data_IF_337102986756
#
_entry.id   IF_337102986756
#
_cell.length_a   1.000
_cell.length_b   1.000
_cell.length_c   1.000
_cell.angle_alpha   90.00
_cell.angle_beta   90.00
_cell.angle_gamma   90.00
#
_symmetry.space_group_name_H-M   'P 1'
#
loop_
_entity.id
_entity.type
_entity.pdbx_description
1 polymer ?
#
# COMPACT_ATOMS: atom_id res chain seq x y z
N UNK A 1 15.97 14.07 -4.37
CA UNK A 1 15.07 13.25 -4.61
C UNK A 1 14.77 12.78 -3.45
N UNK A 2 13.27 13.20 -3.02
CA UNK A 2 13.58 11.90 -1.41
C UNK A 2 13.12 10.97 -1.80
N UNK A 3 13.32 9.76 -0.74
CA UNK A 3 13.61 8.51 -1.14
C UNK A 3 12.90 8.33 0.56
N UNK A 4 12.40 7.56 0.98
CA UNK A 4 11.39 7.03 2.18
C UNK A 4 11.31 5.63 1.91
N UNK A 5 11.57 5.46 3.89
CA UNK A 5 11.89 3.61 3.90
C UNK A 5 10.32 3.44 4.31
N UNK A 6 10.06 2.34 3.49
CA UNK A 6 8.54 1.79 3.43
C UNK A 6 8.81 0.65 3.75
N UNK A 7 8.11 -0.23 5.15
CA UNK A 7 7.86 -1.23 5.66
C UNK A 7 6.48 -1.94 5.40
N UNK A 8 6.29 -2.96 4.51
CA UNK A 8 5.08 -4.08 4.40
C UNK A 8 5.00 -5.17 5.39
N UNK A 9 3.81 -4.91 6.19
CA UNK A 9 3.74 -6.27 7.15
C UNK A 9 2.69 -7.35 6.43
N UNK A 10 2.92 -8.46 6.42
CA UNK A 10 1.90 -9.77 5.77
C UNK A 10 1.13 -10.01 6.61
N UNK A 11 0.12 -10.97 6.58
CA UNK A 11 -0.76 -11.40 7.47
C UNK A 11 0.35 -12.36 8.40
N UNK A 12 0.82 -13.02 7.48
CA UNK A 12 1.95 -13.95 8.29
C UNK A 12 3.12 -13.33 8.79
N UNK A 13 3.32 -12.57 9.34
CA UNK A 13 3.93 -10.99 9.98
C UNK A 13 5.49 -11.14 9.72
N UNK A 14 5.93 -11.60 8.51
CA UNK A 14 6.94 -11.25 7.67
C UNK A 14 6.75 -9.66 7.41
N UNK A 15 7.63 -9.10 7.50
CA UNK A 15 8.17 -7.77 7.62
C UNK A 15 9.07 -7.68 6.38
N UNK A 16 8.78 -6.51 5.39
CA UNK A 16 9.76 -6.31 4.19
C UNK A 16 10.01 -4.98 4.20
N UNK A 17 11.37 -4.05 4.38
CA UNK A 17 11.64 -3.41 4.15
C UNK A 17 12.30 -2.86 2.55
N UNK A 18 11.76 -1.87 2.88
CA UNK A 18 12.62 -0.94 1.21
C UNK A 18 12.70 0.17 1.02
N UNK A 19 13.36 0.62 0.21
CA UNK A 19 13.79 2.54 0.21
C UNK A 19 12.68 2.72 -1.28
N UNK A 20 11.44 3.58 -1.00
CA UNK A 20 11.48 4.18 -2.42
C UNK A 20 11.00 5.61 -2.62
N UNK A 21 11.52 5.83 -4.16
CA UNK A 21 11.61 7.53 -3.84
C UNK A 21 10.56 8.38 -4.19
N UNK A 22 9.39 7.61 -4.91
CA UNK A 22 8.03 8.50 -5.46
C UNK A 22 7.23 7.94 -5.52
N UNK A 23 7.19 6.68 -6.67
CA UNK A 23 6.38 5.36 -6.78
C UNK A 23 6.22 4.30 -5.62
N UNK A 24 5.35 3.71 -5.23
CA UNK A 24 5.05 2.76 -4.90
C UNK A 24 4.12 2.40 -5.92
N UNK A 25 5.20 1.65 -6.81
CA UNK A 25 4.47 0.76 -7.97
C UNK A 25 4.50 -0.46 -6.66
N UNK A 26 2.97 -1.18 -6.45
CA UNK A 26 2.99 -2.26 -6.55
C UNK A 26 3.26 -3.58 -7.10
N UNK A 27 3.80 -3.25 -8.33
CA UNK A 27 4.18 -4.28 -9.51
C UNK A 27 4.86 -3.80 -10.33
N UNK A 28 6.30 -3.07 -9.67
CA UNK A 28 7.35 -2.68 -10.48
C UNK A 28 8.22 -2.13 -9.46
N UNK A 29 9.18 -3.18 -9.09
CA UNK A 29 10.34 -3.67 -9.01
C UNK A 29 11.17 -4.65 -8.35
N UNK A 30 11.41 -5.57 -8.75
CA UNK A 30 12.47 -6.34 -9.54
C UNK A 30 13.22 -7.15 -8.35
N UNK A 31 13.37 -6.83 -6.74
CA UNK A 31 14.71 -7.14 -5.89
C UNK A 31 14.12 -7.51 -4.60
N UNK A 32 12.56 -6.90 -4.22
CA UNK A 32 12.14 -7.50 -2.94
C UNK A 32 10.64 -8.18 -3.08
N UNK A 33 10.99 -9.86 -3.12
CA UNK A 33 9.85 -10.13 -3.42
C UNK A 33 8.82 -10.80 -2.55
N UNK A 34 8.32 -9.24 -2.60
CA UNK A 34 6.93 -9.77 -1.54
C UNK A 34 5.35 -9.85 -2.95
N UNK A 35 4.86 -11.27 -2.76
CA UNK A 35 3.70 -11.51 -3.74
C UNK A 35 2.54 -10.36 -3.12
N UNK A 36 2.35 -9.66 -3.58
CA UNK A 36 1.41 -8.86 -2.66
C UNK A 36 0.16 -9.36 -4.07
N UNK A 37 -0.98 -9.34 -3.55
CA UNK A 37 -2.40 -10.03 -4.09
C UNK A 37 -2.84 -8.08 -5.06
N UNK A 38 -3.13 -8.53 -6.27
CA UNK A 38 -3.85 -7.43 -7.30
C UNK A 38 -4.06 -8.31 -8.14
N UNK A 39 -4.99 -7.13 -8.95
CA UNK A 39 -6.21 -7.50 -9.79
C UNK A 39 -5.96 -6.21 -10.72
N UNK A 40 -7.04 -5.18 -10.28
CA UNK A 40 -7.05 -3.93 -11.29
C UNK A 40 -5.90 -3.39 -12.08
N UNK A 41 -5.15 -2.91 -11.10
CA UNK A 41 -3.58 -2.26 -11.00
C UNK A 41 -4.23 -0.84 -11.45
N UNK A 42 -5.21 -0.52 -10.78
CA UNK A 42 -5.78 0.70 -11.58
C UNK A 42 -6.77 1.63 -10.14
N UNK A 43 -6.58 0.66 -8.78
CA UNK A 43 -7.15 1.32 -7.73
C UNK A 43 -8.54 1.60 -7.39
N UNK A 44 -9.23 0.57 -8.46
CA UNK A 44 -10.36 0.34 -8.76
C UNK A 44 -11.28 -0.89 -7.77
N UNK A 45 -11.01 -1.94 -7.57
CA UNK A 45 -10.66 -2.82 -6.60
C UNK A 45 -10.20 -3.04 -5.21
N UNK A 46 -10.90 -3.98 -4.01
CA UNK A 46 -10.04 -4.05 -2.89
C UNK A 46 -9.07 -4.89 -2.80
N UNK A 47 -8.54 -5.84 -3.83
CA UNK A 47 -7.41 -6.85 -3.66
C UNK A 47 -6.06 -6.31 -3.19
N UNK A 48 -5.72 -4.90 -3.80
CA UNK A 48 -4.38 -4.62 -3.17
C UNK A 48 -5.15 -4.07 -2.13
N UNK A 49 -6.20 -3.80 -0.99
CA UNK A 49 -6.17 -2.97 -0.35
C UNK A 49 -4.99 -3.25 0.95
N UNK A 50 -4.46 -2.71 1.63
CA UNK A 50 -3.77 -2.19 2.76
C UNK A 50 -3.92 -1.68 4.04
N UNK A 51 -3.49 -1.57 4.99
CA UNK A 51 -3.77 -0.35 5.89
C UNK A 51 -2.32 0.18 6.34
N UNK A 52 -2.53 1.58 6.36
CA UNK A 52 -1.58 2.38 6.88
C UNK A 52 -1.75 2.46 8.36
N UNK A 53 -0.26 2.00 9.28
CA UNK A 53 0.06 2.30 10.48
C UNK A 53 0.51 3.46 10.75
N UNK A 54 1.61 3.86 10.34
CA UNK A 54 2.26 5.08 10.29
C UNK A 54 2.59 5.97 9.50
N UNK A 55 2.70 6.85 9.00
CA UNK A 55 3.43 7.54 7.88
C UNK A 55 2.54 7.99 7.16
N UNK A 56 2.62 8.52 5.84
CA UNK A 56 1.29 8.88 5.03
C UNK A 56 1.85 8.79 3.00
N UNK A 57 0.76 8.58 2.65
CA UNK A 57 0.63 8.31 1.26
C UNK A 57 0.03 9.10 0.58
N UNK A 58 -0.44 9.17 -0.62
CA UNK A 58 -0.79 9.92 -1.48
C UNK A 58 -2.22 8.49 -2.50
N UNK A 59 -2.94 8.51 -2.00
CA UNK A 59 -4.12 7.53 -2.51
C UNK A 59 -5.10 8.18 -4.10
N UNK A 60 -4.75 9.25 -4.23
CA UNK A 60 -5.85 10.43 -5.25
C UNK A 60 -5.53 9.44 -6.26
N UNK A 61 -5.25 8.59 -6.86
CA UNK A 61 -5.62 7.56 -8.39
C UNK A 61 -6.69 6.73 -7.89
N UNK A 62 -6.42 6.02 -6.22
CA UNK A 62 -7.47 5.18 -5.98
C UNK A 62 -9.25 5.99 -5.71
N UNK A 63 -10.42 4.62 -6.40
CA UNK A 63 -11.66 5.00 -6.16
C UNK A 63 -12.27 3.76 -5.80
N UNK A 64 -11.93 3.49 -4.75
CA UNK A 64 -12.42 2.11 -4.61
C UNK A 64 -13.02 2.70 -3.05
N UNK A 65 -12.39 2.67 -2.40
CA UNK A 65 -12.11 2.90 -0.98
C UNK A 65 -13.15 4.02 -0.85
N UNK A 66 -13.98 4.24 0.03
CA UNK A 66 -15.28 5.32 0.46
C UNK A 66 -14.13 6.17 1.91
N UNK A 67 -14.48 7.41 1.89
CA UNK A 67 -13.83 8.17 2.76
C UNK A 67 -13.62 7.86 4.03
N UNK A 68 -14.73 6.91 5.10
CA UNK A 68 -14.75 6.63 6.22
C UNK A 68 -13.22 5.35 6.48
N UNK A 69 -13.11 4.79 5.41
CA UNK A 69 -11.85 3.37 4.80
C UNK A 69 -10.96 4.25 4.86
N UNK A 70 -10.84 4.86 4.42
CA UNK A 70 -9.31 6.40 4.06
C UNK A 70 -9.30 6.92 5.34
N UNK A 71 -9.87 7.27 5.99
CA UNK A 71 -9.95 7.95 7.28
C UNK A 71 -9.11 6.34 8.70
N UNK A 72 -9.60 5.54 8.34
CA UNK A 72 -9.16 4.55 9.45
C UNK A 72 -8.20 3.79 8.62
N UNK A 73 -7.11 4.30 7.77
CA UNK A 73 -6.13 4.33 7.15
C UNK A 73 -6.03 3.32 6.03
N UNK A 74 -6.70 3.12 5.62
CA UNK A 74 -7.07 2.08 4.70
C UNK A 74 -6.78 2.92 2.82
N UNK A 75 -5.44 1.94 2.21
CA UNK A 75 -5.30 2.65 1.18
C UNK A 75 -5.11 1.46 0.08
N UNK A 76 -5.68 1.93 -1.46
CA UNK A 76 -5.13 0.54 -2.36
C UNK A 76 -3.88 1.04 -2.70
N UNK A 77 -2.42 -0.22 -2.02
CA UNK A 77 -1.26 -0.36 -2.36
C UNK A 77 -0.81 0.02 -3.69
N UNK A 78 -1.53 -0.46 -4.70
CA UNK A 78 -1.11 -0.85 -5.94
C UNK A 78 -0.96 0.63 -7.03
N UNK A 79 -1.97 2.08 -6.33
CA UNK A 79 -1.83 3.12 -6.58
C UNK A 79 -1.80 4.07 -5.42
N UNK A 80 -1.06 3.99 -4.48
CA UNK A 80 -0.46 4.95 -3.14
C UNK A 80 0.52 5.24 -3.61
N UNK A 81 1.42 6.40 -2.96
CA UNK A 81 2.45 6.87 -2.91
C UNK A 81 2.91 7.39 -1.82
N UNK A 82 4.30 6.86 -1.06
CA UNK A 82 4.76 7.15 0.09
C UNK A 82 5.02 8.69 0.08
N UNK A 83 4.52 9.49 0.97
CA UNK A 83 5.23 11.12 1.19
C UNK A 83 6.10 11.17 2.36
N UNK A 84 6.21 10.59 3.17
CA UNK A 84 7.12 9.65 4.22
C UNK A 84 7.58 8.34 4.74
N UNK A 85 8.49 8.29 5.25
CA UNK A 85 8.45 7.19 6.11
C UNK A 85 7.22 6.18 6.62
N UNK A 86 6.90 4.99 5.71
CA UNK A 86 5.27 4.65 6.30
C UNK A 86 5.15 2.81 6.97
N UNK A 87 4.83 2.71 7.64
CA UNK A 87 4.49 1.56 7.88
C UNK A 87 3.44 0.68 7.61
N UNK A 88 3.22 0.14 6.44
CA UNK A 88 1.70 -0.15 5.97
C UNK A 88 1.46 -2.15 6.14
N UNK A 89 0.32 -2.38 6.42
CA UNK A 89 -0.11 -3.93 6.75
C UNK A 89 -1.03 -3.99 5.41
N UNK A 90 -0.43 -5.26 4.96
CA UNK A 90 -1.03 -5.76 3.34
C UNK A 90 -2.06 -6.45 3.58
N UNK A 91 -2.54 -7.72 2.40
CA UNK A 91 -3.88 -8.03 2.57
C UNK A 91 -5.24 -7.77 3.54
N UNK A 92 -5.70 -6.54 3.39
CA UNK A 92 -6.52 -6.25 4.04
C UNK A 92 -7.55 -6.22 3.15
N UNK A 93 -7.72 -6.82 2.42
CA UNK A 93 -9.45 -7.26 1.30
C UNK A 93 -10.22 -7.85 2.15
N UNK A 94 -10.01 -8.10 3.34
CA UNK A 94 -11.19 -9.19 3.91
C UNK A 94 -11.42 -8.38 5.56
N UNK A 95 -10.61 -6.99 5.43
CA UNK A 95 -11.40 -5.75 6.87
C UNK A 95 -12.06 -4.97 5.74
N UNK A 96 -12.33 -4.86 4.39
CA UNK A 96 -13.20 -4.04 4.17
C UNK A 96 -14.79 -4.61 3.91
N UNK A 97 -15.03 -5.51 4.08
CA UNK A 97 -16.18 -6.63 4.04
C UNK A 97 -16.46 -7.17 5.85
#
# INVERSE_FOLDING_TARGET
>A
MAVYEVKLVTLEGQEHDFDTGRHLHLGCRGDASVELPNSCHLGACSTCAGKIDCGTVDQSDGSFLDDAQQEEGYMPTCVSYPKSDCVMHTHKEGDLY
#
